data_IF_105060346400
#
_entry.id   IF_105060346400
#
_cell.length_a   1.000
_cell.length_b   1.000
_cell.length_c   1.000
_cell.angle_alpha   90.00
_cell.angle_beta   90.00
_cell.angle_gamma   90.00
#
_symmetry.space_group_name_H-M   'P 1'
#
loop_
_entity.id
_entity.type
_entity.pdbx_description
1 polymer ?
#
# COMPACT_ATOMS: atom_id res chain seq x y z
N UNK A 1 11.49 -48.17 7.38
CA UNK A 1 10.37 -46.75 6.18
C UNK A 1 10.45 -45.85 7.47
N UNK A 2 10.67 -44.75 7.62
CA UNK A 2 10.57 -43.51 8.33
C UNK A 2 9.32 -43.05 8.35
N UNK A 3 8.15 -43.16 9.04
CA UNK A 3 6.70 -42.77 8.99
C UNK A 3 7.08 -41.60 9.35
N UNK A 4 6.82 -40.33 8.56
CA UNK A 4 6.86 -39.18 8.94
C UNK A 4 5.42 -38.74 9.73
N UNK A 5 5.84 -38.37 11.39
CA UNK A 5 4.65 -38.21 12.15
C UNK A 5 3.81 -36.74 11.37
N UNK A 6 2.77 -36.84 10.52
CA UNK A 6 2.04 -35.42 10.18
C UNK A 6 1.24 -34.89 11.51
N UNK A 7 2.41 -33.95 12.08
CA UNK A 7 1.64 -32.85 13.23
C UNK A 7 0.07 -32.50 12.64
N UNK A 8 -1.34 -33.10 12.77
CA UNK A 8 -2.24 -32.73 13.02
C UNK A 8 -2.21 -31.28 13.66
N UNK A 9 -2.48 -30.06 12.92
CA UNK A 9 -2.41 -28.91 13.40
C UNK A 9 -1.12 -27.92 12.86
N UNK A 10 -0.09 -28.15 12.53
CA UNK A 10 1.10 -27.95 11.70
C UNK A 10 0.55 -26.95 10.16
N UNK A 11 0.05 -27.48 9.76
CA UNK A 11 -0.47 -26.63 8.66
C UNK A 11 -1.46 -25.47 8.87
N UNK A 12 -2.48 -25.88 10.09
CA UNK A 12 -3.37 -24.59 10.56
C UNK A 12 -2.67 -23.22 10.97
N UNK A 13 -1.87 -23.98 11.80
CA UNK A 13 -1.01 -22.03 12.46
C UNK A 13 -0.36 -21.52 11.25
N UNK A 14 0.84 -22.30 10.34
CA UNK A 14 1.49 -21.90 9.30
C UNK A 14 0.79 -20.95 8.18
N UNK A 15 -0.74 -21.65 8.20
CA UNK A 15 -1.59 -21.04 6.84
C UNK A 15 -2.04 -19.26 7.42
N UNK A 16 -2.06 -19.73 8.74
CA UNK A 16 -2.78 -18.32 9.59
C UNK A 16 -1.80 -17.31 9.58
N UNK A 17 -0.70 -18.04 9.58
CA UNK A 17 0.42 -16.68 10.16
C UNK A 17 0.85 -16.15 8.19
N UNK A 18 0.73 -16.82 6.95
CA UNK A 18 0.97 -16.84 6.28
C UNK A 18 0.00 -15.73 5.51
N UNK A 19 -1.37 -16.40 5.77
CA UNK A 19 -2.66 -15.22 5.57
C UNK A 19 -2.19 -13.90 5.91
N UNK A 20 -1.80 -13.92 7.31
CA UNK A 20 -1.72 -12.55 8.36
C UNK A 20 -0.89 -11.80 7.45
N UNK A 21 0.55 -12.53 6.95
CA UNK A 21 1.51 -11.59 6.91
C UNK A 21 1.17 -11.15 5.16
N UNK A 22 0.29 -11.67 4.46
CA UNK A 22 -0.08 -11.10 3.24
C UNK A 22 -0.87 -10.43 3.05
N UNK A 23 -2.18 -10.18 4.36
CA UNK A 23 -3.04 -9.53 4.66
C UNK A 23 -2.32 -7.83 4.91
N UNK A 24 -0.93 -8.01 5.81
CA UNK A 24 -0.49 -6.84 6.30
C UNK A 24 0.43 -6.21 5.15
N UNK A 25 0.49 -7.31 3.96
CA UNK A 25 1.28 -6.25 2.60
C UNK A 25 -0.05 -5.67 1.86
N UNK A 26 -1.03 -6.59 1.93
CA UNK A 26 -2.13 -6.24 0.98
C UNK A 26 -2.46 -4.65 0.77
N UNK A 27 -2.47 -4.10 2.63
CA UNK A 27 -3.16 -2.96 2.42
C UNK A 27 -2.43 -2.02 2.37
N UNK A 28 -0.85 -1.78 2.19
CA UNK A 28 -0.03 -1.14 1.87
C UNK A 28 0.40 -1.28 0.25
N UNK A 29 -0.12 -2.27 -0.57
CA UNK A 29 -0.60 -2.43 -1.74
C UNK A 29 -1.29 -1.57 -2.29
N UNK A 30 -2.71 -2.06 -1.46
CA UNK A 30 -4.32 -1.33 -2.52
C UNK A 30 -4.12 -0.06 -2.10
N UNK A 31 -3.54 0.64 -1.17
CA UNK A 31 -3.22 1.59 -0.88
C UNK A 31 -2.70 2.73 -1.59
N UNK A 32 -1.48 2.16 -2.11
CA UNK A 32 -0.61 2.85 -3.27
C UNK A 32 -1.46 2.86 -4.43
N UNK A 33 -2.34 1.99 -4.83
CA UNK A 33 -2.75 1.22 -6.13
C UNK A 33 -3.83 2.15 -6.56
N UNK A 34 -4.57 2.35 -5.51
CA UNK A 34 -5.77 2.94 -5.35
C UNK A 34 -5.34 4.84 -5.67
N UNK A 35 -4.20 5.14 -4.78
CA UNK A 35 -3.73 6.87 -5.49
C UNK A 35 -3.11 6.76 -6.62
N UNK A 36 -2.20 5.31 -8.06
CA UNK A 36 -2.30 5.89 -8.86
C UNK A 36 -2.95 5.49 -9.49
N UNK A 37 -4.27 4.87 -9.48
CA UNK A 37 -5.73 4.63 -10.56
C UNK A 37 -6.33 6.07 -10.16
N UNK A 38 -6.59 6.48 -9.15
CA UNK A 38 -7.18 8.19 -9.15
C UNK A 38 -6.26 9.03 -9.73
N UNK A 39 -5.05 8.58 -9.78
CA UNK A 39 -3.91 10.07 -10.14
C UNK A 39 -4.41 9.99 -12.16
N UNK A 40 -4.35 8.67 -12.29
CA UNK A 40 -4.34 8.00 -13.81
C UNK A 40 -5.83 8.74 -14.38
N UNK A 41 -6.72 8.36 -13.57
CA UNK A 41 -7.96 9.16 -14.09
C UNK A 41 -8.12 10.47 -13.50
N UNK A 42 -7.75 11.19 -12.89
CA UNK A 42 -7.81 12.44 -12.89
C UNK A 42 -7.16 13.31 -14.17
N UNK A 43 -5.90 12.41 -14.59
CA UNK A 43 -5.18 12.75 -15.95
C UNK A 43 -6.19 12.87 -17.04
N UNK A 44 -6.88 11.15 -17.36
CA UNK A 44 -7.65 11.29 -17.99
C UNK A 44 -8.80 12.31 -18.38
N UNK A 45 -9.60 12.45 -16.86
CA UNK A 45 -10.89 13.73 -17.51
C UNK A 45 -9.81 15.01 -17.55
N UNK A 46 -8.90 15.50 -17.31
CA UNK A 46 -8.13 16.31 -17.23
C UNK A 46 -7.93 16.40 -19.51
N UNK A 47 -7.53 15.42 -19.82
CA UNK A 47 -7.54 15.00 -20.75
C UNK A 47 -8.72 15.14 -21.87
N UNK A 48 -10.10 14.64 -21.22
CA UNK A 48 -10.91 14.14 -21.84
C UNK A 48 -11.80 16.20 -21.61
N UNK A 49 -11.28 16.86 -20.63
CA UNK A 49 -11.92 18.10 -20.59
C UNK A 49 -10.95 19.23 -21.73
N UNK A 50 -10.12 18.56 -22.30
CA UNK A 50 -9.06 19.28 -23.72
C UNK A 50 -7.91 20.02 -22.90
N UNK A 51 -7.59 19.42 -21.28
CA UNK A 51 -6.58 20.22 -20.61
C UNK A 51 -5.55 19.27 -20.99
N UNK A 52 -3.75 19.21 -20.95
CA UNK A 52 -2.93 18.83 -21.09
C UNK A 52 -2.14 18.28 -19.75
N UNK A 53 -3.09 16.99 -19.75
CA UNK A 53 -2.19 16.32 -18.46
C UNK A 53 -1.04 16.11 -18.30
N UNK A 54 0.16 17.31 -17.01
CA UNK A 54 1.41 17.23 -17.14
C UNK A 54 1.60 15.64 -16.44
N UNK A 55 1.65 14.37 -16.96
CA UNK A 55 2.11 13.43 -16.35
C UNK A 55 3.05 13.27 -15.42
N UNK A 56 2.88 14.17 -14.18
CA UNK A 56 3.24 13.41 -12.96
C UNK A 56 3.97 12.13 -11.69
N UNK A 57 3.79 11.66 -12.77
CA UNK A 57 3.69 9.87 -12.00
C UNK A 57 4.84 9.32 -11.42
N UNK A 58 5.53 10.17 -11.74
CA UNK A 58 7.38 9.40 -11.42
C UNK A 58 7.35 9.74 -9.50
N UNK A 59 6.71 10.78 -8.74
CA UNK A 59 7.36 11.07 -7.59
C UNK A 59 6.16 10.53 -6.61
N UNK A 60 5.21 9.41 -6.57
CA UNK A 60 4.75 9.36 -5.48
C UNK A 60 5.05 7.70 -5.53
N UNK A 61 5.98 7.12 -6.89
CA UNK A 61 6.39 5.90 -5.69
C UNK A 61 7.94 6.20 -4.90
N UNK A 62 8.23 6.85 -4.99
CA UNK A 62 9.46 7.33 -4.06
C UNK A 62 8.78 7.87 -2.66
N UNK A 63 7.63 7.97 -2.60
CA UNK A 63 6.80 8.88 -1.26
C UNK A 63 6.23 7.81 -0.27
N UNK A 64 6.32 6.46 -0.93
CA UNK A 64 5.85 5.73 -0.34
C UNK A 64 6.61 4.87 0.66
N UNK A 65 8.50 4.96 0.55
CA UNK A 65 8.56 5.12 1.87
C UNK A 65 9.47 5.43 2.74
N UNK A 66 8.56 6.85 2.30
CA UNK A 66 9.04 7.94 3.69
C UNK A 66 7.90 8.42 4.45
N UNK A 67 6.53 8.39 3.81
CA UNK A 67 5.23 8.47 5.05
C UNK A 67 5.82 7.83 5.89
N UNK A 68 6.14 6.57 6.28
CA UNK A 68 6.54 5.93 7.43
C UNK A 68 7.74 6.29 8.41
N UNK A 69 8.33 7.17 7.79
CA UNK A 69 9.26 8.01 8.01
C UNK A 69 9.15 9.53 8.63
N UNK A 70 7.96 9.77 8.21
CA UNK A 70 7.29 11.54 8.97
C UNK A 70 6.92 11.08 10.24
N UNK A 71 7.58 11.27 11.44
CA UNK A 71 6.67 10.81 12.82
C UNK A 71 6.07 12.49 12.98
N UNK A 72 4.72 12.55 12.92
CA UNK A 72 4.33 13.66 12.72
C UNK A 72 3.82 13.72 14.83
N UNK A 73 4.33 15.14 14.67
CA UNK A 73 4.51 15.39 16.44
C UNK A 73 3.51 16.36 16.67
N UNK A 74 3.52 16.46 17.73
CA UNK A 74 2.78 17.43 18.21
C UNK A 74 2.51 18.77 18.36
N UNK A 75 4.05 19.26 17.13
CA UNK A 75 4.14 20.57 16.97
C UNK A 75 3.23 20.45 15.53
N UNK A 76 3.20 19.42 14.65
CA UNK A 76 2.58 19.49 13.39
C UNK A 76 1.27 20.38 13.48
N UNK A 77 -0.03 19.77 14.85
CA UNK A 77 -0.71 19.54 15.01
C UNK A 77 -1.36 21.57 15.59
N UNK A 78 -0.35 22.10 15.94
CA UNK A 78 0.00 23.25 16.37
C UNK A 78 -0.52 24.18 15.43
N UNK A 79 0.38 24.04 14.12
CA UNK A 79 0.60 24.71 12.98
C UNK A 79 -0.63 24.93 11.89
N UNK A 80 -1.69 24.23 12.00
CA UNK A 80 -2.58 23.85 11.42
C UNK A 80 -4.07 24.14 11.45
N UNK A 81 -4.05 25.53 12.96
CA UNK A 81 -4.72 26.09 13.03
C UNK A 81 -3.77 27.96 13.16
#
# INVERSE_FOLDING_TARGET
>A
MRTLNRRHGQGMTEYIIIVALIAIAAITVFTLFGDVVRGQVGNMTQELAGEKASVTVSDKATKAGTADAQKKTLKDFKSAN
#
